data_IF_155382250678
#
_entry.id   IF_155382250678
#
_cell.length_a   1.000
_cell.length_b   1.000
_cell.length_c   1.000
_cell.angle_alpha   90.00
_cell.angle_beta   90.00
_cell.angle_gamma   90.00
#
_symmetry.space_group_name_H-M   'P 1'
#
loop_
_entity.id
_entity.type
_entity.pdbx_description
1 polymer ?
#
# COMPACT_ATOMS: atom_id res chain seq x y z
N UNK A 1 21.64 34.10 -19.95
CA UNK A 1 21.40 32.68 -20.29
C UNK A 1 20.72 32.01 -19.05
N UNK A 2 20.32 31.04 -19.74
CA UNK A 2 19.75 29.80 -18.76
C UNK A 2 20.75 29.11 -17.69
N UNK A 3 20.80 29.49 -16.44
CA UNK A 3 21.82 28.67 -15.58
C UNK A 3 21.22 26.83 -15.28
N UNK A 4 21.67 26.27 -16.19
CA UNK A 4 21.18 25.16 -16.21
C UNK A 4 22.14 24.54 -15.16
N UNK A 5 21.63 24.03 -13.86
CA UNK A 5 22.61 22.95 -13.03
C UNK A 5 22.00 22.06 -13.41
N UNK A 6 23.28 21.32 -13.81
CA UNK A 6 23.14 20.01 -14.94
C UNK A 6 22.23 18.74 -13.32
N UNK A 7 22.34 18.84 -11.98
CA UNK A 7 21.86 18.08 -11.46
C UNK A 7 20.50 18.09 -11.36
N UNK A 8 19.70 19.90 -11.71
CA UNK A 8 18.26 19.33 -12.07
C UNK A 8 17.89 19.16 -13.47
N UNK A 9 18.61 18.84 -14.51
CA UNK A 9 18.53 18.45 -15.60
C UNK A 9 18.10 16.70 -15.21
N UNK A 10 19.12 16.28 -15.00
CA UNK A 10 19.32 14.73 -14.34
C UNK A 10 18.39 14.57 -13.60
N UNK A 11 17.86 15.22 -12.85
CA UNK A 11 16.60 15.09 -11.86
C UNK A 11 15.42 15.28 -12.63
N UNK A 12 15.19 16.32 -13.23
CA UNK A 12 13.55 16.10 -14.46
C UNK A 12 14.11 14.99 -15.20
N UNK A 13 15.02 14.37 -16.23
CA UNK A 13 14.76 13.40 -16.62
C UNK A 13 14.80 12.26 -16.02
N UNK A 14 15.32 11.67 -14.90
CA UNK A 14 14.80 10.59 -14.20
C UNK A 14 13.93 10.94 -13.60
N UNK A 15 12.60 11.83 -13.64
CA UNK A 15 11.24 11.61 -12.93
C UNK A 15 10.35 11.84 -13.97
N UNK A 16 11.00 11.95 -15.18
CA UNK A 16 10.14 11.48 -16.88
C UNK A 16 10.89 9.79 -16.94
N UNK A 17 11.69 9.18 -16.75
CA UNK A 17 12.05 7.93 -16.93
C UNK A 17 11.18 7.08 -16.03
N UNK A 18 11.09 7.44 -14.63
CA UNK A 18 10.52 6.92 -13.81
C UNK A 18 9.09 6.55 -13.66
N UNK A 19 8.24 7.63 -14.48
CA UNK A 19 6.99 7.18 -15.45
C UNK A 19 6.47 6.90 -16.64
N UNK A 20 7.31 6.82 -17.37
CA UNK A 20 7.71 5.77 -18.60
C UNK A 20 7.85 4.48 -18.43
N UNK A 21 8.84 4.35 -17.16
CA UNK A 21 9.04 2.87 -16.64
C UNK A 21 7.78 2.06 -16.21
N UNK A 22 6.60 3.26 -15.17
CA UNK A 22 5.84 3.25 -14.31
C UNK A 22 4.47 2.39 -15.71
N UNK A 23 4.52 3.49 -17.20
CA UNK A 23 3.36 3.34 -17.75
C UNK A 23 4.08 1.76 -18.71
N UNK A 24 5.04 1.69 -18.87
CA UNK A 24 5.50 0.76 -19.74
C UNK A 24 5.15 -0.93 -19.08
N UNK A 25 5.54 -1.05 -17.81
CA UNK A 25 5.24 -1.99 -16.57
C UNK A 25 3.50 -2.27 -16.60
N UNK A 26 2.79 -1.11 -16.26
CA UNK A 26 1.19 -1.14 -16.62
C UNK A 26 0.83 -1.97 -17.78
N UNK A 27 1.26 -1.34 -19.13
CA UNK A 27 1.09 -2.34 -20.07
C UNK A 27 1.84 -3.59 -20.51
N UNK A 28 2.78 -3.94 -20.02
CA UNK A 28 3.99 -5.33 -20.13
C UNK A 28 3.24 -6.20 -19.58
N UNK A 29 2.73 -5.88 -18.31
CA UNK A 29 1.96 -6.98 -17.41
C UNK A 29 0.51 -6.82 -17.61
N UNK A 30 0.07 -5.81 -18.13
CA UNK A 30 -1.95 -6.41 -18.31
C UNK A 30 -2.03 -5.87 -17.25
N UNK A 31 -1.39 -5.40 -15.81
CA UNK A 31 -2.49 -4.52 -14.66
C UNK A 31 -1.84 -3.73 -14.20
N UNK A 32 -2.45 -2.83 -13.31
CA UNK A 32 -2.19 -2.10 -12.67
C UNK A 32 -1.87 -2.19 -11.01
N UNK A 33 -2.24 -3.83 -10.58
CA UNK A 33 -1.65 -4.23 -9.22
C UNK A 33 -0.88 -3.86 -8.85
N UNK A 34 -0.93 -3.16 -7.29
CA UNK A 34 0.01 -3.01 -6.57
C UNK A 34 -0.02 -0.93 -6.95
N UNK A 35 -0.19 -0.28 -8.10
CA UNK A 35 -0.52 0.71 -7.62
C UNK A 35 -1.54 1.05 -7.34
N UNK A 36 -1.65 2.67 -6.30
CA UNK A 36 -2.86 3.11 -5.61
C UNK A 36 -3.11 4.35 -6.51
N UNK A 37 -4.13 4.34 -7.15
CA UNK A 37 -4.92 5.07 -7.88
C UNK A 37 -5.07 6.44 -7.12
N UNK A 38 -5.25 6.17 -5.93
CA UNK A 38 -5.53 7.67 -5.44
C UNK A 38 -4.24 8.13 -5.15
N UNK A 39 -3.05 7.72 -5.26
CA UNK A 39 -1.50 8.68 -5.20
C UNK A 39 -1.10 9.05 -6.66
N UNK A 40 -2.16 8.22 -7.86
CA UNK A 40 -1.58 8.98 -8.89
C UNK A 40 -2.62 10.00 -9.45
N UNK A 41 -3.82 10.26 -8.58
CA UNK A 41 -4.78 10.94 -8.31
C UNK A 41 -4.35 12.58 -7.91
N UNK A 42 -3.60 12.16 -6.80
CA UNK A 42 -2.83 12.87 -6.12
C UNK A 42 -2.01 13.62 -6.79
N UNK A 43 -1.07 12.73 -8.00
CA UNK A 43 0.08 13.51 -8.27
C UNK A 43 -0.59 14.56 -9.30
N UNK A 44 -1.62 14.00 -10.15
CA UNK A 44 -2.30 15.00 -11.68
C UNK A 44 -2.96 16.37 -10.74
N UNK A 45 -2.97 16.00 -9.51
CA UNK A 45 -4.15 17.14 -8.86
C UNK A 45 -2.52 18.42 -8.50
N UNK A 46 -1.27 17.80 -8.24
CA UNK A 46 -0.22 18.66 -8.08
C UNK A 46 0.47 19.31 -9.33
N UNK A 47 0.55 17.83 -10.36
CA UNK A 47 0.92 18.45 -11.38
C UNK A 47 -0.11 19.57 -12.32
N UNK A 48 -1.39 19.50 -12.29
CA UNK A 48 -2.27 20.73 -11.99
C UNK A 48 -1.76 22.16 -11.82
N UNK A 49 -2.12 22.36 -10.73
CA UNK A 49 -1.79 22.80 -9.50
C UNK A 49 -0.74 23.78 -9.48
N UNK A 50 0.36 22.71 -9.79
CA UNK A 50 2.28 23.39 -10.02
C UNK A 50 2.10 24.49 -11.94
N UNK A 51 1.34 23.88 -12.31
CA UNK A 51 1.59 24.54 -13.54
C UNK A 51 0.72 25.38 -14.27
N UNK A 52 -0.13 26.17 -13.48
CA UNK A 52 -0.88 26.89 -14.11
C UNK A 52 -0.20 27.97 -14.74
N UNK A 53 1.37 28.21 -14.15
CA UNK A 53 1.71 29.22 -14.94
C UNK A 53 1.99 29.04 -16.64
N UNK A 54 1.62 27.35 -16.55
CA UNK A 54 0.68 27.62 -18.60
C UNK A 54 0.19 28.42 -18.84
N UNK A 55 -0.68 28.86 -18.31
CA UNK A 55 -1.74 30.09 -18.60
C UNK A 55 -1.52 31.61 -18.41
N UNK A 56 -0.41 31.47 -18.48
CA UNK A 56 1.02 32.53 -17.99
C UNK A 56 1.85 33.24 -19.36
N UNK A 57 1.66 33.94 -20.14
CA UNK A 57 2.71 34.26 -21.28
C UNK A 57 4.52 34.07 -20.98
N UNK A 58 4.68 34.23 -19.57
CA UNK A 58 5.86 33.80 -18.58
C UNK A 58 6.25 32.44 -18.77
N UNK A 59 5.45 31.85 -18.50
CA UNK A 59 5.10 30.56 -19.05
C UNK A 59 5.93 29.61 -20.18
N UNK A 60 5.78 29.96 -21.39
CA UNK A 60 6.32 29.58 -22.69
C UNK A 60 7.20 29.62 -23.07
N UNK A 61 8.14 30.69 -22.08
CA UNK A 61 9.76 31.32 -22.18
C UNK A 61 10.41 30.34 -22.69
N UNK A 62 10.32 29.13 -22.68
CA UNK A 62 11.75 28.08 -22.75
C UNK A 62 10.69 26.46 -23.08
N UNK A 63 10.68 26.29 -24.20
CA UNK A 63 10.31 25.06 -25.05
C UNK A 63 10.55 23.78 -24.15
N UNK A 64 11.70 23.72 -23.72
CA UNK A 64 12.14 22.61 -22.84
C UNK A 64 10.95 22.53 -21.32
N UNK A 65 10.97 23.81 -20.80
CA UNK A 65 10.10 23.39 -19.82
C UNK A 65 8.73 23.70 -19.59
N UNK A 66 8.34 23.85 -21.06
CA UNK A 66 6.81 23.75 -21.40
C UNK A 66 6.77 22.48 -22.07
N UNK A 67 7.52 21.38 -22.63
CA UNK A 67 7.36 20.29 -22.49
C UNK A 67 7.40 19.24 -21.50
N UNK A 68 8.29 19.51 -20.37
CA UNK A 68 8.49 18.66 -19.52
C UNK A 68 7.01 18.93 -18.37
N UNK A 69 6.40 20.29 -18.27
CA UNK A 69 5.11 20.50 -17.89
C UNK A 69 3.96 19.68 -18.92
N UNK A 70 3.78 19.67 -19.88
CA UNK A 70 2.80 19.13 -20.26
C UNK A 70 3.28 17.49 -20.73
N UNK A 71 4.51 17.03 -20.80
CA UNK A 71 4.26 15.65 -20.46
C UNK A 71 3.78 15.38 -18.91
N UNK A 72 4.12 15.62 -18.04
CA UNK A 72 3.58 15.64 -16.25
C UNK A 72 2.46 15.51 -16.18
N UNK A 73 1.75 16.85 -16.78
CA UNK A 73 -0.36 16.66 -17.20
C UNK A 73 -0.63 15.44 -17.87
N UNK A 74 0.20 15.34 -18.75
CA UNK A 74 -0.34 13.99 -19.71
C UNK A 74 -0.67 12.81 -19.26
N UNK A 75 0.99 12.45 -19.14
CA UNK A 75 1.18 11.29 -18.06
C UNK A 75 0.58 11.12 -17.05
N UNK A 76 0.25 11.59 -16.39
CA UNK A 76 -0.60 11.52 -14.88
C UNK A 76 -2.27 11.19 -15.57
N UNK A 77 -2.82 11.84 -16.32
CA UNK A 77 -4.04 11.59 -16.39
C UNK A 77 -3.92 10.29 -17.26
N UNK A 78 -3.02 9.86 -18.15
CA UNK A 78 -3.13 9.06 -18.76
C UNK A 78 -2.71 7.44 -17.98
N UNK A 79 -1.94 7.64 -16.88
CA UNK A 79 -2.50 6.94 -15.59
C UNK A 79 -3.55 6.58 -15.29
N UNK A 80 -4.02 7.76 -14.92
CA UNK A 80 -5.38 7.21 -14.42
C UNK A 80 -6.12 6.91 -14.91
N UNK A 81 -6.58 7.46 -16.18
CA UNK A 81 -7.45 6.72 -17.87
C UNK A 81 -6.97 4.94 -17.49
N UNK A 82 -5.34 4.49 -17.66
CA UNK A 82 -4.99 3.33 -17.51
C UNK A 82 -5.88 2.14 -16.63
N UNK A 83 -6.04 2.89 -15.19
CA UNK A 83 -6.36 2.38 -13.92
C UNK A 83 -7.68 2.56 -13.98
N UNK A 84 -8.40 3.41 -14.42
CA UNK A 84 -10.13 3.51 -13.92
C UNK A 84 -10.48 2.59 -15.78
N UNK A 85 -9.93 2.62 -16.78
CA UNK A 85 -10.73 1.97 -17.76
C UNK A 85 -9.77 0.62 -18.46
N UNK A 86 -8.70 0.73 -18.79
CA UNK A 86 -8.11 -0.32 -19.44
C UNK A 86 -7.72 -1.53 -18.47
N UNK A 87 -6.69 -1.33 -17.18
CA UNK A 87 -6.65 -2.28 -16.22
C UNK A 87 -7.49 -1.99 -14.98
N UNK A 88 -8.89 -2.25 -15.29
CA UNK A 88 -9.50 -1.18 -13.20
C UNK A 88 -9.12 -2.18 -12.23
N UNK A 89 -8.70 -1.58 -11.29
CA UNK A 89 -8.56 -2.24 -10.18
C UNK A 89 -9.77 -2.04 -9.45
N UNK A 90 -10.16 -3.54 -8.28
CA UNK A 90 -10.49 -3.36 -7.21
C UNK A 90 -10.23 -2.02 -6.26
N UNK A 91 -11.42 -2.07 -5.60
CA UNK A 91 -11.71 -0.90 -5.02
C UNK A 91 -10.61 -0.22 -3.73
N UNK A 92 -9.65 0.99 -3.88
CA UNK A 92 -9.47 1.38 -2.80
C UNK A 92 -9.96 1.13 -1.92
N UNK A 93 -9.31 0.96 -0.33
CA UNK A 93 -9.78 1.13 0.83
C UNK A 93 -9.68 2.36 1.52
N UNK A 94 -10.95 2.54 2.31
CA UNK A 94 -12.04 4.04 3.00
C UNK A 94 -10.77 4.53 3.71
N UNK A 95 -9.83 3.76 4.73
CA UNK A 95 -8.26 4.07 5.42
C UNK A 95 -7.58 5.43 4.24
N UNK A 96 -7.43 4.77 2.83
CA UNK A 96 -6.47 5.17 2.00
C UNK A 96 -7.51 6.56 1.65
N UNK A 97 -8.48 6.69 1.42
CA UNK A 97 -9.61 7.72 0.94
C UNK A 97 -9.28 8.57 1.90
N UNK A 98 -9.74 8.32 3.37
CA UNK A 98 -9.93 9.35 4.40
C UNK A 98 -7.83 10.14 4.39
N UNK A 99 -6.64 9.01 4.07
CA UNK A 99 -5.41 9.80 4.15
C UNK A 99 -5.57 10.93 3.16
N UNK A 100 -5.54 10.38 1.78
CA UNK A 100 -6.32 11.40 0.39
C UNK A 100 -6.46 12.39 0.91
N UNK A 101 -7.44 12.66 1.28
CA UNK A 101 -8.96 13.83 1.28
C UNK A 101 -7.57 14.71 2.80
N UNK A 102 -7.36 13.74 4.10
CA UNK A 102 -6.48 14.83 5.02
C UNK A 102 -5.59 15.44 4.38
N UNK A 103 -4.61 14.84 3.07
CA UNK A 103 -3.39 15.32 2.64
C UNK A 103 -3.80 16.36 2.03
N UNK A 104 -4.81 16.13 1.32
CA UNK A 104 -5.64 17.45 0.35
C UNK A 104 -5.74 18.91 1.07
N UNK A 105 -6.55 18.67 2.29
CA UNK A 105 -6.86 19.39 3.12
C UNK A 105 -5.75 20.15 4.01
N UNK A 106 -4.77 19.34 4.41
CA UNK A 106 -3.82 19.80 5.42
C UNK A 106 -3.14 20.80 4.48
N UNK A 107 -2.57 20.39 3.20
CA UNK A 107 -2.70 21.32 2.34
C UNK A 107 -2.50 22.42 1.70
N UNK A 108 -4.10 22.54 1.86
CA UNK A 108 -4.63 23.66 1.71
C UNK A 108 -4.63 24.49 2.26
N UNK A 109 -4.48 23.95 3.91
CA UNK A 109 -4.52 25.05 5.16
C UNK A 109 -3.14 25.63 5.58
N UNK A 110 -2.18 24.30 4.83
CA UNK A 110 -0.59 25.05 5.15
C UNK A 110 0.18 25.87 4.01
N UNK A 111 -0.67 25.95 3.01
CA UNK A 111 -0.26 26.49 1.72
C UNK A 111 0.20 28.22 2.12
N UNK A 112 -1.40 28.52 2.31
CA UNK A 112 -1.56 30.16 2.64
C UNK A 112 -0.16 30.99 4.17
N UNK A 113 -0.50 29.17 5.05
CA UNK A 113 0.60 29.93 6.59
C UNK A 113 1.73 29.95 5.94
N UNK A 114 1.76 28.62 5.38
CA UNK A 114 3.86 28.73 4.63
C UNK A 114 4.10 30.10 4.36
N UNK A 115 3.74 30.38 3.34
CA UNK A 115 3.59 31.95 2.47
C UNK A 115 4.09 32.99 3.74
N UNK A 116 2.84 33.33 4.26
CA UNK A 116 3.03 34.21 5.80
C UNK A 116 4.35 34.06 5.94
N UNK A 117 4.94 32.85 6.51
CA UNK A 117 5.59 32.94 7.67
C UNK A 117 7.51 32.60 6.78
N UNK A 118 7.54 32.18 5.91
CA UNK A 118 8.79 32.16 5.38
C UNK A 118 8.78 33.40 4.46
N UNK A 119 8.11 34.00 3.73
CA UNK A 119 8.41 35.17 2.61
C UNK A 119 7.61 36.34 3.38
N UNK A 120 7.50 36.33 4.34
CA UNK A 120 6.76 37.66 5.37
C UNK A 120 5.50 38.29 4.76
N UNK A 121 5.02 37.98 3.69
CA UNK A 121 3.82 39.27 2.98
C UNK A 121 3.20 38.00 1.94
N UNK A 122 2.33 38.20 1.88
CA UNK A 122 1.53 37.69 -0.30
C UNK A 122 2.13 38.43 -1.29
N UNK A 123 2.67 37.53 -2.18
CA UNK A 123 2.86 38.28 -3.47
C UNK A 123 2.04 38.67 -4.59
N UNK A 124 2.10 39.53 -5.08
CA UNK A 124 0.88 39.88 -6.36
C UNK A 124 0.20 38.81 -6.99
N UNK A 125 1.21 37.58 -7.57
CA UNK A 125 0.41 36.51 -7.92
C UNK A 125 -0.23 35.48 -6.44
N UNK A 126 -0.55 35.73 -5.58
CA UNK A 126 -1.02 35.58 -4.44
C UNK A 126 -1.96 34.24 -4.84
N UNK A 127 -2.65 34.05 -5.57
CA UNK A 127 -3.53 32.81 -5.84
C UNK A 127 -2.28 31.84 -6.83
N UNK A 128 -1.71 32.23 -8.08
CA UNK A 128 -1.36 30.92 -7.93
C UNK A 128 0.35 31.02 -7.43
N UNK A 129 0.74 31.80 -6.40
CA UNK A 129 2.00 31.36 -5.44
C UNK A 129 1.03 30.51 -4.37
N UNK A 130 0.62 30.76 -4.10
CA UNK A 130 -0.69 29.87 -3.07
C UNK A 130 -0.71 28.13 -3.82
N UNK A 131 -1.34 28.30 -4.98
CA UNK A 131 -1.29 26.59 -5.59
C UNK A 131 0.07 26.07 -5.96
N UNK A 132 1.14 26.84 -6.22
CA UNK A 132 2.10 26.16 -5.99
C UNK A 132 2.47 25.72 -5.18
N UNK A 133 3.19 26.89 -4.11
CA UNK A 133 2.84 26.01 -2.74
C UNK A 133 2.14 24.86 -1.89
N UNK A 134 0.76 24.75 -2.61
CA UNK A 134 -0.01 24.03 -2.45
C UNK A 134 0.25 22.52 -2.62
N UNK A 135 1.10 22.65 -3.66
CA UNK A 135 1.56 21.54 -5.02
C UNK A 135 2.73 21.04 -4.90
N UNK A 136 3.69 21.84 -3.43
CA UNK A 136 5.15 21.46 -3.04
C UNK A 136 4.22 20.64 -2.09
N UNK A 137 3.72 21.11 -0.99
CA UNK A 137 3.24 20.88 0.16
C UNK A 137 2.77 19.10 -0.13
N UNK A 138 1.36 19.03 -0.81
CA UNK A 138 0.57 18.02 -1.79
C UNK A 138 1.71 16.73 -1.93
N UNK A 139 2.60 17.61 -2.74
CA UNK A 139 3.73 16.18 -3.49
C UNK A 139 4.13 15.44 -2.01
N UNK A 140 4.75 16.24 -1.34
CA UNK A 140 5.27 15.89 -0.19
C UNK A 140 4.70 14.09 0.61
N UNK A 141 3.31 14.41 0.35
CA UNK A 141 2.38 13.73 1.41
C UNK A 141 1.78 12.60 0.18
N UNK A 142 1.82 12.82 -1.35
CA UNK A 142 1.22 11.93 -2.38
C UNK A 142 1.22 10.90 -2.33
N UNK A 143 2.67 10.10 -1.46
CA UNK A 143 2.99 8.64 -1.37
C UNK A 143 2.26 8.10 -0.11
N UNK A 144 1.59 8.93 0.84
CA UNK A 144 1.39 7.87 1.88
C UNK A 144 0.23 7.07 1.26
N UNK A 145 -0.92 6.69 0.37
CA UNK A 145 -2.08 6.19 0.16
C UNK A 145 -1.11 4.91 -0.58
N UNK A 146 -0.30 5.33 -1.44
CA UNK A 146 0.94 4.04 -2.14
C UNK A 146 1.49 3.34 -0.73
N UNK A 147 2.17 3.68 -0.29
CA UNK A 147 2.43 3.15 1.35
C UNK A 147 1.22 2.44 1.91
N UNK A 148 0.72 2.79 2.51
CA UNK A 148 -0.72 2.26 2.98
C UNK A 148 -0.86 1.07 2.22
N UNK A 149 -1.21 0.81 0.77
CA UNK A 149 -1.47 -0.31 0.11
C UNK A 149 -0.26 -1.20 -0.36
N UNK A 150 0.82 -0.85 -0.02
CA UNK A 150 2.30 -2.20 -0.53
C UNK A 150 1.86 -3.07 0.98
N UNK A 151 1.62 -1.93 2.08
CA UNK A 151 1.92 -2.58 3.55
C UNK A 151 0.22 -3.90 3.89
N UNK A 152 -0.65 -3.60 2.95
CA UNK A 152 -1.72 -4.56 3.03
C UNK A 152 -2.05 -5.31 1.57
N UNK A 153 -1.48 -5.43 0.46
CA UNK A 153 -1.01 -6.15 -0.65
C UNK A 153 -0.38 -6.77 -0.18
N UNK A 154 -0.83 -8.44 -0.23
CA UNK A 154 0.30 -9.52 -0.38
C UNK A 154 0.60 -9.74 -1.78
N UNK A 155 -0.17 -9.55 -2.99
CA UNK A 155 -0.11 -10.05 -4.30
C UNK A 155 1.07 -9.43 -4.76
N UNK A 156 2.08 -9.65 -6.20
CA UNK A 156 2.71 -9.45 -6.76
C UNK A 156 2.64 -7.91 -7.32
N UNK A 157 3.36 -7.08 -7.30
CA UNK A 157 3.11 -5.83 -7.19
C UNK A 157 3.61 -5.01 -9.05
N UNK A 158 3.45 -4.73 -9.55
CA UNK A 158 3.52 -4.10 -11.14
C UNK A 158 4.80 -3.36 -11.12
N UNK A 159 5.19 -2.42 -9.56
CA UNK A 159 6.05 -1.77 -9.33
C UNK A 159 7.45 -2.47 -9.49
N UNK A 160 8.49 -1.86 -10.21
CA UNK A 160 9.78 -2.77 -10.64
C UNK A 160 10.83 -1.90 -9.95
N UNK A 161 11.85 -2.53 -9.41
CA UNK A 161 13.19 -2.15 -9.47
C UNK A 161 13.76 -0.55 -9.93
N UNK A 162 13.62 -0.62 -11.26
CA UNK A 162 13.68 0.67 -12.16
C UNK A 162 12.99 1.94 -12.17
N UNK A 163 11.88 1.12 -11.67
CA UNK A 163 10.59 2.75 -10.99
C UNK A 163 11.22 2.95 -9.72
N UNK A 164 11.78 2.44 -9.02
CA UNK A 164 12.17 2.93 -7.55
C UNK A 164 13.61 3.16 -7.79
N UNK A 165 15.04 2.98 -8.23
CA UNK A 165 15.66 3.62 -8.93
C UNK A 165 15.64 4.96 -9.41
N UNK A 166 15.15 5.30 -10.43
CA UNK A 166 14.52 6.34 -11.05
C UNK A 166 14.27 6.82 -10.32
N UNK A 167 12.95 7.06 -9.21
CA UNK A 167 12.07 7.98 -8.45
C UNK A 167 13.32 7.85 -6.85
N UNK A 168 13.88 7.59 -6.87
CA UNK A 168 15.36 7.70 -6.10
C UNK A 168 16.40 9.11 -6.32
N UNK A 169 16.87 8.16 -7.39
CA UNK A 169 17.77 9.33 -8.90
C UNK A 169 17.39 10.69 -9.19
N UNK A 170 16.21 10.71 -9.16
CA UNK A 170 15.09 12.08 -8.81
C UNK A 170 15.81 12.89 -7.73
N UNK A 171 15.55 12.17 -6.65
CA UNK A 171 15.46 13.12 -5.24
C UNK A 171 16.64 12.88 -5.15
N UNK A 172 17.99 12.21 -5.15
CA UNK A 172 19.28 12.27 -4.88
C UNK A 172 19.54 13.67 -5.77
N UNK A 173 19.31 13.91 -6.98
CA UNK A 173 19.44 15.15 -8.08
C UNK A 173 19.08 16.26 -7.69
N UNK A 174 17.98 16.26 -7.15
CA UNK A 174 17.29 17.66 -6.40
C UNK A 174 18.23 17.64 -5.09
N UNK A 175 18.76 17.29 -4.61
CA UNK A 175 19.35 16.99 -3.20
C UNK A 175 21.01 17.36 -3.45
N UNK A 176 21.55 17.31 -4.79
CA UNK A 176 22.13 17.75 -5.46
C UNK A 176 22.12 19.57 -6.00
N UNK A 177 21.20 19.50 -6.60
CA UNK A 177 20.65 20.62 -7.38
C UNK A 177 20.29 22.06 -5.64
N UNK A 178 19.73 21.61 -4.90
CA UNK A 178 19.51 22.51 -4.08
C UNK A 178 20.88 23.18 -2.86
N UNK A 179 21.52 22.00 -3.06
CA UNK A 179 23.38 22.16 -2.41
C UNK A 179 24.47 23.32 -2.87
N UNK A 180 24.36 22.82 -4.27
CA UNK A 180 25.26 23.16 -5.12
C UNK A 180 24.51 25.46 -5.90
N UNK A 181 23.08 25.39 -5.06
CA UNK A 181 22.40 26.71 -5.14
C UNK A 181 22.87 27.18 -3.71
N UNK A 182 22.54 26.79 -2.77
CA UNK A 182 22.92 27.16 -1.61
C UNK A 182 23.76 27.06 -0.77
N UNK A 183 24.52 26.57 -1.03
CA UNK A 183 26.49 26.67 -0.72
C UNK A 183 26.93 27.39 -2.01
N UNK A 184 26.89 27.30 -3.04
CA UNK A 184 27.33 27.67 -4.47
C UNK A 184 27.22 29.53 -4.40
N UNK A 185 28.03 29.90 -5.17
CA UNK A 185 28.01 31.83 -5.59
C UNK A 185 26.25 32.16 -5.64
N UNK A 186 25.19 31.26 -6.11
CA UNK A 186 24.26 32.09 -5.96
C UNK A 186 23.16 32.03 -4.46
N UNK A 187 24.06 31.54 -3.43
CA UNK A 187 23.30 31.80 -1.98
C UNK A 187 21.57 31.57 -2.02
N UNK A 188 21.42 31.06 -2.41
CA UNK A 188 19.80 30.88 -2.58
C UNK A 188 19.48 29.54 -2.66
N UNK A 189 18.55 29.71 -1.38
CA UNK A 189 17.67 28.38 -0.41
C UNK A 189 16.44 28.75 -0.84
N UNK A 190 15.50 28.07 -0.69
CA UNK A 190 13.64 28.16 -1.32
C UNK A 190 13.56 27.58 0.15
N UNK A 191 13.11 27.57 1.48
CA UNK A 191 12.84 27.26 2.62
C UNK A 191 11.58 26.38 2.43
N UNK A 192 10.69 26.58 1.43
CA UNK A 192 9.21 26.03 1.27
C UNK A 192 9.96 25.08 0.73
N UNK A 193 10.41 24.82 -1.20
CA UNK A 193 10.79 23.61 -1.31
C UNK A 193 11.43 23.03 -1.01
N UNK A 194 12.69 23.00 -0.07
CA UNK A 194 13.31 22.39 0.35
C UNK A 194 13.21 21.79 1.80
N UNK A 195 12.53 22.40 3.10
CA UNK A 195 11.98 21.76 3.70
C UNK A 195 10.88 20.81 3.00
N UNK A 196 9.58 21.09 2.25
CA UNK A 196 9.16 20.09 2.29
C UNK A 196 9.28 19.08 0.96
N UNK A 197 10.79 18.85 0.26
CA UNK A 197 11.83 18.17 -0.09
C UNK A 197 12.48 17.12 0.48
N UNK A 198 12.64 17.61 2.36
CA UNK A 198 13.42 16.77 3.24
C UNK A 198 12.75 15.44 3.76
N UNK A 199 11.08 16.71 3.72
CA UNK A 199 9.98 15.12 4.63
C UNK A 199 9.53 14.73 2.97
N UNK A 200 9.74 14.65 2.09
CA UNK A 200 9.20 13.86 0.59
C UNK A 200 10.25 13.01 0.57
N UNK A 201 11.73 13.02 0.62
CA UNK A 201 12.43 12.34 0.94
C UNK A 201 12.57 11.57 1.90
N UNK A 202 12.04 12.18 3.34
CA UNK A 202 11.53 10.59 4.22
C UNK A 202 10.97 9.61 3.58
N UNK A 203 10.00 10.22 3.02
CA UNK A 203 8.83 9.32 2.89
C UNK A 203 8.96 8.14 1.70
N UNK A 204 9.84 8.47 1.04
CA UNK A 204 10.49 7.83 -0.43
C UNK A 204 11.29 6.80 0.02
N UNK A 205 11.91 7.39 1.14
CA UNK A 205 13.21 6.07 1.83
C UNK A 205 12.22 5.28 2.15
N UNK A 206 11.30 5.58 3.31
CA UNK A 206 10.30 4.54 3.36
C UNK A 206 9.50 3.66 2.61
N UNK A 207 9.38 4.22 1.34
CA UNK A 207 8.41 3.68 0.50
C UNK A 207 9.46 2.65 -0.42
N UNK A 208 10.89 2.87 -0.47
CA UNK A 208 12.11 2.32 -0.99
C UNK A 208 12.23 0.94 -0.11
N UNK A 209 12.40 1.27 1.39
CA UNK A 209 12.69 0.62 2.50
C UNK A 209 11.03 -0.52 2.62
N UNK A 210 10.03 0.21 2.41
CA UNK A 210 8.83 -1.62 2.41
C UNK A 210 9.11 -1.85 1.17
N UNK A 211 9.51 -1.76 0.03
CA UNK A 211 9.51 -2.41 -1.23
C UNK A 211 10.55 -3.56 -0.77
N UNK A 212 12.03 -3.65 -0.64
CA UNK A 212 13.09 -4.26 -0.67
C UNK A 212 12.74 -5.24 0.47
N UNK A 213 12.68 -4.92 1.87
CA UNK A 213 12.04 -5.71 2.63
C UNK A 213 11.54 -6.82 2.39
N UNK A 214 10.11 -6.72 1.70
CA UNK A 214 8.55 -7.21 1.13
C UNK A 214 9.51 -7.99 0.17
N UNK A 215 10.13 -7.56 -0.70
CA UNK A 215 10.92 -8.04 -1.60
C UNK A 215 12.03 -10.03 -1.44
N UNK A 216 13.13 -9.33 -0.11
CA UNK A 216 13.94 -10.54 0.41
C UNK A 216 12.63 -11.59 0.86
N UNK A 217 11.76 -11.59 1.60
CA UNK A 217 10.83 -12.29 2.15
C UNK A 217 10.44 -13.54 0.97
N UNK A 218 10.08 -12.97 -0.03
CA UNK A 218 9.60 -13.94 -1.45
C UNK A 218 10.63 -14.36 -1.85
N UNK A 219 11.67 -14.36 -1.48
CA UNK A 219 13.37 -15.32 -2.19
C UNK A 219 13.03 -16.41 -0.98
N UNK A 220 13.73 -16.37 -0.26
CA UNK A 220 14.05 -16.93 0.81
C UNK A 220 13.40 -18.22 1.61
N UNK A 221 11.98 -17.98 1.89
CA UNK A 221 11.03 -19.08 1.95
C UNK A 221 10.02 -18.94 1.40
N UNK A 222 9.20 -20.26 0.84
CA UNK A 222 8.29 -20.10 0.27
C UNK A 222 6.39 -20.55 0.85
N UNK A 223 6.95 -20.17 2.25
CA UNK A 223 5.86 -20.34 3.48
C UNK A 223 5.33 -18.56 3.69
N UNK A 224 3.80 -19.08 3.73
CA UNK A 224 3.31 -17.41 4.31
C UNK A 224 3.91 -17.26 5.90
N UNK A 225 4.02 -16.04 5.76
CA UNK A 225 4.92 -15.33 6.69
C UNK A 225 4.02 -14.25 7.42
N UNK A 226 3.72 -14.12 9.10
CA UNK A 226 3.01 -12.62 9.50
C UNK A 226 2.47 -11.26 9.47
N UNK A 227 1.48 -10.80 9.52
CA UNK A 227 1.58 -9.76 9.13
C UNK A 227 2.30 -9.08 10.35
N UNK A 228 2.58 -9.67 11.23
CA UNK A 228 3.41 -9.05 12.28
C UNK A 228 4.88 -8.06 11.91
N UNK A 229 5.52 -8.70 11.13
CA UNK A 229 6.61 -7.52 10.65
C UNK A 229 6.64 -6.55 10.13
N UNK A 230 5.38 -6.40 9.21
CA UNK A 230 5.50 -5.24 9.09
C UNK A 230 4.89 -4.38 9.41
N UNK A 231 5.31 -4.25 10.63
CA UNK A 231 4.60 -3.15 11.64
C UNK A 231 5.75 -2.05 12.04
N UNK A 232 7.25 -2.10 11.29
CA UNK A 232 8.55 -1.85 11.66
C UNK A 232 8.61 -0.59 10.97
N UNK A 233 7.69 0.49 9.96
CA UNK A 233 8.90 1.82 9.21
C UNK A 233 8.56 2.46 10.17
N UNK A 234 9.33 2.88 10.82
CA UNK A 234 9.55 3.94 11.80
C UNK A 234 8.96 5.31 11.50
N UNK A 235 8.66 5.88 10.89
CA UNK A 235 8.25 6.77 10.24
C UNK A 235 6.67 7.09 10.18
N UNK A 236 5.80 6.43 9.47
CA UNK A 236 4.68 6.01 9.16
C UNK A 236 3.98 5.35 10.28
N UNK A 237 4.80 4.47 10.99
CA UNK A 237 4.02 3.43 12.42
C UNK A 237 4.19 4.78 13.16
N UNK A 238 4.72 5.83 13.75
CA UNK A 238 4.55 6.84 14.39
C UNK A 238 3.50 7.61 14.09
N UNK A 239 3.54 8.18 13.04
CA UNK A 239 2.58 8.90 12.54
C UNK A 239 1.39 8.04 12.63
N UNK A 240 0.77 7.52 12.40
CA UNK A 240 -0.13 6.30 12.45
C UNK A 240 -0.87 5.66 13.96
N UNK A 241 0.22 5.39 14.56
CA UNK A 241 0.36 5.46 16.39
C UNK A 241 -0.05 6.21 17.10
N UNK A 242 0.52 7.29 16.68
CA UNK A 242 0.22 8.33 17.14
C UNK A 242 -1.78 9.01 17.15
N UNK A 243 -1.61 9.07 15.94
CA UNK A 243 -3.28 8.60 15.38
C UNK A 243 -4.57 8.44 16.12
N UNK A 244 -3.59 6.67 16.06
CA UNK A 244 -4.62 5.66 16.46
C UNK A 244 -4.58 5.44 18.42
N UNK A 245 -3.62 6.17 18.76
CA UNK A 245 -4.31 6.51 20.37
C UNK A 245 -5.44 7.41 19.94
N UNK A 246 -4.97 8.80 18.94
CA UNK A 246 -6.17 9.69 19.65
C UNK A 246 -7.78 9.30 19.05
N UNK A 247 -7.67 8.70 18.23
CA UNK A 247 -9.14 7.98 17.81
C UNK A 247 -9.34 7.67 18.74
N UNK A 248 -8.85 6.38 19.60
CA UNK A 248 -9.47 5.32 20.74
C UNK A 248 -9.59 6.40 22.26
N UNK A 249 -8.80 7.14 22.25
CA UNK A 249 -9.03 8.56 23.25
C UNK A 249 -10.23 9.11 22.78
N UNK A 250 -10.18 9.80 21.81
CA UNK A 250 -11.65 10.06 20.83
C UNK A 250 -12.62 9.43 21.07
N UNK A 251 -13.21 8.26 20.66
CA UNK A 251 -14.30 7.37 20.74
C UNK A 251 -13.89 6.83 22.48
N UNK A 252 -12.86 7.04 23.36
CA UNK A 252 -13.67 6.65 24.75
C UNK A 252 -14.18 8.52 25.36
N UNK A 253 -13.96 9.38 24.83
CA UNK A 253 -14.40 10.73 25.38
C UNK A 253 -15.68 10.80 24.92
N UNK A 254 -15.65 10.18 23.93
CA UNK A 254 -17.07 9.81 23.23
C UNK A 254 -18.14 9.38 24.03
N UNK A 255 -17.46 7.92 24.47
CA UNK A 255 -18.21 7.05 25.29
C UNK A 255 -18.59 7.68 26.63
N UNK A 256 -17.59 8.31 27.07
CA UNK A 256 -17.65 8.74 28.28
C UNK A 256 -18.41 10.31 28.73
N UNK A 257 -18.96 11.03 27.33
CA UNK A 257 -19.68 12.46 27.00
C UNK A 257 -21.31 11.13 27.32
N UNK A 258 -21.35 10.24 26.44
CA UNK A 258 -22.67 9.84 25.89
C UNK A 258 -23.24 9.24 27.32
N UNK A 259 -22.16 8.64 28.72
CA UNK A 259 -22.40 8.25 29.97
C UNK A 259 -22.96 9.08 30.59
N UNK A 260 -22.18 10.15 30.81
CA UNK A 260 -22.64 11.53 31.93
C UNK A 260 -23.90 12.11 31.58
N UNK A 261 -24.54 11.82 30.19
CA UNK A 261 -25.75 12.47 29.91
C UNK A 261 -27.17 11.21 30.13
N UNK A 262 -26.63 9.71 30.34
CA UNK A 262 -27.46 8.84 31.15
C UNK A 262 -27.69 8.53 32.12
N UNK A 263 -26.87 9.05 33.09
CA UNK A 263 -27.07 9.09 34.84
C UNK A 263 -28.07 9.02 35.27
N UNK A 264 -28.98 10.06 35.13
CA UNK A 264 -29.88 10.73 35.55
C UNK A 264 -31.14 9.20 35.36
N UNK A 265 -31.36 8.97 34.79
CA UNK A 265 -32.50 8.17 34.09
C UNK A 265 -32.33 6.43 34.42
N UNK A 266 -32.38 5.86 35.73
CA UNK A 266 -32.61 4.36 36.61
C UNK A 266 -31.70 3.28 36.71
N UNK A 267 -31.25 2.55 37.89
CA UNK A 267 -29.91 2.24 37.74
C UNK A 267 -30.58 0.83 37.78
N UNK A 268 -29.55 -0.36 37.17
CA UNK A 268 -29.16 -1.59 36.93
C UNK A 268 -28.06 -2.75 36.62
N UNK A 269 -27.28 -2.66 38.00
CA UNK A 269 -26.05 -2.99 37.72
C UNK A 269 -24.70 -3.08 37.18
N UNK A 270 -23.45 -3.42 37.69
CA UNK A 270 -22.37 -3.32 36.19
C UNK A 270 -22.11 -4.71 35.95
N UNK A 271 -21.78 -4.82 34.75
CA UNK A 271 -21.18 -5.31 34.01
C UNK A 271 -19.56 -5.71 33.38
N UNK A 272 -19.19 -5.73 34.71
CA UNK A 272 -17.76 -5.65 34.48
C UNK A 272 -17.16 -6.98 33.82
N UNK A 273 -17.43 -7.52 32.42
CA UNK A 273 -16.63 -8.46 32.16
C UNK A 273 -15.55 -7.87 31.19
N UNK A 274 -14.28 -7.80 32.27
CA UNK A 274 -12.83 -7.27 31.39
C UNK A 274 -12.06 -8.57 30.88
N UNK A 275 -12.91 -9.01 29.80
CA UNK A 275 -11.95 -10.17 29.05
C UNK A 275 -10.63 -9.92 28.80
N UNK A 276 -9.31 -10.32 29.53
CA UNK A 276 -8.16 -10.44 29.44
C UNK A 276 -7.86 -11.07 28.13
N UNK A 277 -6.72 -10.65 27.29
CA UNK A 277 -6.25 -11.87 26.20
C UNK A 277 -5.59 -12.90 26.90
N UNK A 278 -5.76 -14.17 26.69
CA UNK A 278 -5.24 -15.34 27.17
C UNK A 278 -5.97 -15.47 28.72
N UNK A 279 -7.19 -16.52 28.24
CA UNK A 279 -6.80 -17.59 30.09
C UNK A 279 -7.87 -18.50 29.70
N UNK A 280 -7.59 -19.44 29.97
CA UNK A 280 -8.25 -21.02 29.50
C UNK A 280 -9.60 -20.83 30.84
N UNK A 281 -10.91 -21.23 30.58
CA UNK A 281 -11.50 -21.33 31.14
C UNK A 281 -11.99 -23.01 31.63
N UNK A 282 -11.89 -23.07 32.94
CA UNK A 282 -11.78 -24.38 33.35
C UNK A 282 -12.42 -24.15 34.99
N UNK A 283 -13.98 -24.52 34.97
CA UNK A 283 -14.87 -24.55 36.23
C UNK A 283 -15.52 -25.84 35.87
N UNK A 284 -15.73 -26.90 36.18
CA UNK A 284 -15.72 -27.40 37.00
C UNK A 284 -17.04 -27.03 38.32
N UNK A 285 -17.53 -28.61 38.61
CA UNK A 285 -18.70 -28.53 39.53
C UNK A 285 -19.98 -27.38 39.89
N UNK A 286 -21.01 -27.78 40.25
CA UNK A 286 -22.09 -27.45 40.74
C UNK A 286 -23.41 -28.56 40.78
N UNK A 287 -22.79 -29.23 42.05
CA UNK A 287 -23.98 -30.22 42.04
C UNK A 287 -25.14 -29.45 43.19
N UNK A 288 -26.12 -30.24 42.42
CA UNK A 288 -27.77 -30.27 43.38
C UNK A 288 -28.93 -30.05 42.60
N UNK A 289 -30.10 -30.96 42.21
CA UNK A 289 -29.84 -32.26 42.85
C UNK A 289 -31.17 -33.33 42.17
N UNK A 290 -31.39 -34.37 43.35
CA UNK A 290 -32.55 -34.81 43.77
C UNK A 290 -33.77 -35.44 42.29
N UNK A 291 -33.58 -36.75 42.31
CA UNK A 291 -34.31 -37.78 41.92
C UNK A 291 -34.34 -39.33 42.56
N UNK A 292 -34.81 -39.72 43.21
CA UNK A 292 -34.74 -41.39 43.43
C UNK A 292 -35.03 -42.10 42.44
N UNK A 293 -34.86 -43.60 41.93
CA UNK A 293 -34.01 -44.32 42.27
C UNK A 293 -35.36 -45.35 42.04
N UNK A 294 -35.28 -46.64 41.68
CA UNK A 294 -34.49 -48.00 42.46
C UNK A 294 -33.66 -48.77 40.49
N UNK A 295 -33.52 -49.20 40.19
CA UNK A 295 -32.00 -50.17 41.11
C UNK A 295 -32.19 -51.15 41.54
N UNK A 296 -31.48 -52.18 40.79
CA UNK A 296 -30.75 -53.90 40.94
C UNK A 296 -29.09 -54.04 40.22
N UNK A 297 -28.42 -55.30 40.50
CA UNK A 297 -27.12 -55.05 40.70
C UNK A 297 -27.16 -56.15 39.57
N UNK A 298 -25.73 -56.63 39.78
CA UNK A 298 -24.39 -58.02 38.98
C UNK A 298 -24.28 -57.64 37.71
N UNK A 299 -22.88 -57.77 37.39
CA UNK A 299 -21.88 -59.06 37.59
C UNK A 299 -21.96 -60.46 36.48
N UNK A 300 -21.32 -60.91 35.85
CA UNK A 300 -19.62 -61.01 36.04
C UNK A 300 -19.11 -61.24 34.55
N UNK A 301 -17.75 -61.31 34.47
CA UNK A 301 -16.78 -61.93 33.64
C UNK A 301 -17.50 -61.86 32.38
N UNK A 302 -16.12 -62.29 31.54
CA UNK A 302 -14.84 -62.91 31.49
C UNK A 302 -14.63 -63.83 30.51
N UNK A 303 -13.64 -63.75 29.77
CA UNK A 303 -12.75 -64.89 28.57
C UNK A 303 -13.59 -65.21 27.63
N UNK A 304 -12.83 -65.91 26.52
CA UNK A 304 -12.43 -65.78 24.88
C UNK A 304 -13.07 -67.34 24.07
N UNK A 305 -12.53 -67.53 23.06
CA UNK A 305 -12.81 -68.50 22.01
C UNK A 305 -14.51 -69.15 21.84
N UNK A 306 -14.77 -68.54 20.32
CA UNK A 306 -14.24 -69.38 19.09
C UNK A 306 -14.99 -70.65 18.71
N UNK A 307 -15.15 -71.38 17.73
CA UNK A 307 -14.68 -70.67 16.08
C UNK A 307 -15.91 -70.07 15.62
N UNK A 308 -16.46 -70.08 14.47
CA UNK A 308 -16.97 -70.65 13.56
C UNK A 308 -17.38 -69.98 12.04
N UNK A 309 -16.96 -70.24 10.63
CA UNK A 309 -16.74 -69.79 9.73
C UNK A 309 -17.79 -69.74 8.98
N UNK A 310 -18.00 -69.22 7.38
CA UNK A 310 -18.62 -69.04 6.69
C UNK A 310 -18.16 -68.11 5.09
N UNK A 311 -17.58 -69.06 4.27
CA UNK A 311 -17.49 -68.55 2.68
C UNK A 311 -16.88 -67.41 2.44
N UNK A 312 -15.47 -67.58 1.61
CA UNK A 312 -15.42 -66.54 1.02
C UNK A 312 -14.29 -66.94 -0.54
N UNK A 313 -14.40 -66.63 -1.73
CA UNK A 313 -14.04 -67.73 -2.46
C UNK A 313 -13.61 -67.26 -3.96
N UNK A 314 -12.19 -67.55 -4.24
CA UNK A 314 -11.11 -67.61 -5.14
C UNK A 314 -10.89 -66.30 -5.81
N UNK A 315 -9.71 -66.25 -6.61
CA UNK A 315 -8.22 -67.39 -7.03
C UNK A 315 -7.76 -66.93 -8.26
N UNK A 316 -7.02 -66.09 -7.91
CA UNK A 316 -5.80 -65.67 -8.95
C UNK A 316 -4.35 -66.71 -8.97
N UNK A 317 -2.92 -67.00 -9.80
CA UNK A 317 -2.63 -65.58 -10.59
C UNK A 317 -1.91 -66.47 -11.76
N UNK A 318 -1.21 -65.37 -12.08
CA UNK A 318 -0.09 -66.33 -13.49
C UNK A 318 -0.50 -66.33 -14.76
N UNK A 319 -0.04 -65.45 -16.02
CA UNK A 319 1.35 -64.62 -16.28
C UNK A 319 1.70 -65.68 -17.56
N UNK A 320 2.73 -64.89 -18.39
CA UNK A 320 3.29 -65.20 -19.67
C UNK A 320 3.35 -64.95 -20.75
N UNK A 321 3.93 -64.50 -21.18
CA UNK A 321 3.86 -64.33 -22.78
C UNK A 321 5.08 -64.29 -23.84
N UNK A 322 4.85 -64.32 -25.34
CA UNK A 322 5.56 -64.48 -26.21
C UNK A 322 5.12 -63.90 -27.74
N UNK A 323 6.03 -63.08 -28.63
CA UNK A 323 6.46 -62.79 -29.63
C UNK A 323 5.10 -62.73 -30.59
N UNK A 324 4.45 -62.07 -31.64
CA UNK A 324 4.14 -62.18 -32.74
C UNK A 324 4.92 -62.09 -33.42
N UNK A 325 5.13 -63.20 -34.99
CA UNK A 325 6.35 -62.59 -35.84
C UNK A 325 5.16 -62.38 -37.77
N UNK A 326 5.90 -61.75 -38.24
CA UNK A 326 5.78 -60.94 -39.77
C UNK A 326 6.15 -62.00 -41.08
N UNK A 327 5.24 -62.15 -42.08
CA UNK A 327 5.76 -62.63 -43.69
C UNK A 327 4.38 -62.60 -43.88
N UNK A 328 3.92 -62.50 -44.89
CA UNK A 328 4.70 -61.59 -46.19
C UNK A 328 3.86 -61.04 -47.59
N UNK A 329 3.87 -60.40 -48.21
CA UNK A 329 3.13 -60.08 -49.53
C UNK A 329 1.39 -59.94 -49.46
N UNK A 330 0.93 -58.84 -50.35
CA UNK A 330 1.75 -59.60 -52.03
C UNK A 330 0.65 -58.23 -53.05
N UNK A 331 1.43 -57.28 -53.87
CA UNK A 331 1.34 -56.58 -54.75
C UNK A 331 -0.26 -55.98 -55.05
N UNK A 332 -0.41 -54.97 -55.27
CA UNK A 332 -1.13 -54.08 -55.65
C UNK A 332 -0.94 -53.07 -56.89
N UNK A 333 -1.78 -52.16 -57.72
CA UNK A 333 -0.44 -51.16 -59.01
C UNK A 333 -1.48 -50.76 -59.57
N UNK A 334 -1.81 -49.42 -60.09
CA UNK A 334 -2.34 -48.26 -60.66
C UNK A 334 -3.71 -47.73 -59.95
N UNK A 335 -4.10 -46.83 -60.02
CA UNK A 335 -3.94 -45.79 -60.91
C UNK A 335 -3.91 -44.72 -60.25
#
# INVERSE_FOLDING_TARGET
MLNLNIFRLLADLSHISSKCVLIWAIHRNKSAEGVSLLTQMLYALVFVTRYLDLFSKAGWRHFYLVFFKLFYIISSFYVIYLMMRVFPRTRERERAWKMAIISVALSLVLAPISIVIFYRGYPDRWFTETCWTFSIILESVCVLPQLLLLRQTTVPTVIDSYYLLMLGSYRAFYILNWLVRGLGSEGHWDVIADLYGVIQTAFYVDFAWVYYTRQRVKLRNGGVVDSEDFRHSWLVSKILNFRQRRSADEEQNLNEEDVEDEEVAGGGRPRNNRWGARGISVSADDTLGNHRGTGQDESLEGFLEDEEDDDDNNGYPVNGGAHPKQSTGVTGSHE
#
